data_IF_997795336467
#
_entry.id   IF_997795336467
#
_cell.length_a   1.000
_cell.length_b   1.000
_cell.length_c   1.000
_cell.angle_alpha   90.00
_cell.angle_beta   90.00
_cell.angle_gamma   90.00
#
_symmetry.space_group_name_H-M   'P 1'
#
loop_
_entity.id
_entity.type
_entity.pdbx_description
1 polymer ?
#
# COMPACT_ATOMS: atom_id res chain seq x y z
N UNK A 1 -67.60 -29.74 20.47
CA UNK A 1 -66.28 -30.15 21.29
C UNK A 1 -66.07 -29.23 22.30
N UNK A 2 -66.49 -30.07 23.50
CA UNK A 2 -66.62 -29.30 25.44
C UNK A 2 -64.78 -29.88 25.26
N UNK A 3 -64.27 -28.17 25.91
CA UNK A 3 -62.78 -27.95 26.14
C UNK A 3 -62.67 -28.88 27.64
N UNK A 4 -61.69 -28.89 27.96
CA UNK A 4 -61.10 -29.40 29.04
C UNK A 4 -61.38 -28.00 30.31
N UNK A 5 -61.90 -28.44 31.28
CA UNK A 5 -62.03 -27.14 32.73
C UNK A 5 -60.89 -26.93 32.81
N UNK A 6 -60.60 -25.12 33.31
CA UNK A 6 -59.81 -25.19 33.71
C UNK A 6 -58.77 -25.98 34.98
N UNK A 7 -59.39 -26.46 35.39
CA UNK A 7 -58.96 -26.89 37.10
C UNK A 7 -58.05 -28.23 36.07
N UNK A 8 -58.46 -28.88 34.90
CA UNK A 8 -57.52 -30.46 34.47
C UNK A 8 -56.82 -29.67 34.13
N UNK A 9 -56.09 -28.74 33.56
CA UNK A 9 -54.94 -27.98 32.75
C UNK A 9 -54.12 -27.33 34.43
N UNK A 10 -54.83 -27.03 35.11
CA UNK A 10 -53.92 -26.68 36.35
C UNK A 10 -52.93 -28.30 36.90
N UNK A 11 -53.69 -29.47 36.95
CA UNK A 11 -53.75 -30.37 37.59
C UNK A 11 -52.36 -31.26 36.84
N UNK A 12 -52.78 -30.76 35.37
CA UNK A 12 -51.58 -31.66 34.43
C UNK A 12 -50.25 -30.56 34.44
N UNK A 13 -50.47 -29.43 34.19
CA UNK A 13 -49.07 -28.87 34.95
C UNK A 13 -48.34 -29.27 35.97
N UNK A 14 -48.68 -28.83 37.24
CA UNK A 14 -48.64 -29.70 38.52
C UNK A 14 -47.90 -31.15 38.72
N UNK A 15 -48.60 -31.75 37.84
CA UNK A 15 -48.00 -33.14 38.01
C UNK A 15 -46.62 -32.80 36.61
N UNK A 16 -46.45 -32.14 35.76
CA UNK A 16 -45.15 -31.87 34.92
C UNK A 16 -43.92 -30.91 35.96
N UNK A 17 -44.74 -30.35 36.56
CA UNK A 17 -43.36 -29.50 37.41
C UNK A 17 -43.05 -30.54 38.63
N UNK A 18 -43.64 -30.90 39.35
CA UNK A 18 -43.49 -32.32 40.33
C UNK A 18 -42.46 -33.15 39.85
N UNK A 19 -43.16 -33.50 38.31
CA UNK A 19 -42.16 -34.52 37.64
C UNK A 19 -40.43 -33.80 37.44
N UNK A 20 -40.39 -32.39 37.65
CA UNK A 20 -39.29 -32.02 36.68
C UNK A 20 -38.63 -31.41 38.50
N UNK A 21 -39.14 -31.54 39.20
CA UNK A 21 -38.56 -31.66 40.52
C UNK A 21 -37.78 -32.67 41.15
N UNK A 22 -38.82 -33.80 40.97
CA UNK A 22 -38.25 -34.96 41.51
C UNK A 22 -37.43 -36.02 40.20
N UNK A 23 -36.59 -35.49 39.38
CA UNK A 23 -35.61 -35.65 38.69
C UNK A 23 -34.54 -35.11 39.03
N UNK A 24 -33.68 -34.59 39.86
CA UNK A 24 -32.41 -33.83 40.32
C UNK A 24 -31.26 -34.85 39.15
N UNK A 25 -30.78 -34.03 38.66
CA UNK A 25 -29.76 -34.17 37.89
C UNK A 25 -28.83 -35.42 37.49
N UNK A 26 -28.97 -36.32 36.50
CA UNK A 26 -28.56 -37.45 36.15
C UNK A 26 -26.74 -36.31 35.35
N UNK A 27 -25.78 -36.46 36.64
CA UNK A 27 -24.48 -36.04 36.85
C UNK A 27 -23.91 -37.65 35.84
N UNK A 28 -22.75 -37.33 35.13
CA UNK A 28 -21.90 -37.80 34.29
C UNK A 28 -21.34 -38.79 35.03
N UNK A 29 -21.91 -40.39 34.66
CA UNK A 29 -21.33 -41.12 35.58
C UNK A 29 -19.59 -41.57 34.96
N UNK A 30 -18.56 -41.83 35.83
CA UNK A 30 -17.19 -42.36 35.14
C UNK A 30 -17.09 -43.33 36.11
N UNK A 31 -17.19 -44.25 35.11
CA UNK A 31 -16.22 -45.65 35.54
C UNK A 31 -16.98 -46.85 34.72
N UNK A 32 -16.81 -47.65 33.82
CA UNK A 32 -15.45 -48.64 34.38
C UNK A 32 -14.78 -49.35 32.74
N UNK A 33 -14.11 -49.66 32.56
CA UNK A 33 -13.18 -49.95 31.10
C UNK A 33 -13.25 -51.19 31.13
N UNK A 34 -13.80 -51.39 29.69
CA UNK A 34 -13.27 -52.53 29.06
C UNK A 34 -12.73 -52.68 27.76
N UNK A 35 -11.03 -53.14 27.68
CA UNK A 35 -10.09 -53.08 25.86
C UNK A 35 -10.81 -53.88 24.98
N UNK A 36 -11.04 -52.71 24.32
CA UNK A 36 -11.27 -53.73 22.79
C UNK A 36 -10.99 -52.43 21.47
N UNK A 37 -9.31 -52.96 20.81
CA UNK A 37 -9.20 -52.30 19.95
C UNK A 37 -9.67 -52.23 18.79
N UNK A 38 -10.45 -51.14 18.44
CA UNK A 38 -11.56 -51.62 16.93
C UNK A 38 -11.38 -49.85 16.59
N UNK A 39 -10.68 -49.41 15.52
CA UNK A 39 -10.43 -48.73 14.98
C UNK A 39 -11.40 -47.63 14.60
N UNK A 40 -11.51 -46.42 15.47
CA UNK A 40 -12.54 -44.93 15.36
C UNK A 40 -11.85 -44.21 14.63
N UNK A 41 -11.97 -43.92 13.40
CA UNK A 41 -11.79 -43.19 12.32
C UNK A 41 -12.62 -41.74 12.85
N UNK A 42 -11.92 -40.76 13.97
CA UNK A 42 -12.70 -40.01 13.97
C UNK A 42 -12.91 -38.81 12.97
N UNK A 43 -13.86 -39.12 12.16
CA UNK A 43 -14.06 -38.04 11.05
C UNK A 43 -14.78 -36.75 12.32
N UNK A 44 -13.49 -35.66 12.53
CA UNK A 44 -13.54 -34.57 12.98
C UNK A 44 -14.91 -33.53 12.32
N UNK A 45 -16.12 -33.71 12.51
CA UNK A 45 -17.40 -33.13 12.19
C UNK A 45 -17.21 -31.58 12.96
N UNK A 46 -16.36 -30.99 12.01
CA UNK A 46 -16.09 -29.56 13.18
C UNK A 46 -18.13 -28.80 12.64
N UNK A 47 -18.58 -28.84 13.90
CA UNK A 47 -19.72 -28.05 13.61
C UNK A 47 -19.51 -26.55 13.63
N UNK A 48 -19.53 -26.11 12.93
CA UNK A 48 -19.63 -24.26 12.87
C UNK A 48 -20.08 -24.05 13.97
N UNK A 49 -19.66 -23.01 14.86
CA UNK A 49 -20.21 -23.13 16.24
C UNK A 49 -21.07 -21.61 16.62
N UNK A 50 -21.62 -21.63 15.20
CA UNK A 50 -22.57 -20.72 15.36
C UNK A 50 -24.17 -20.88 15.04
N UNK A 51 -25.27 -21.26 15.67
CA UNK A 51 -26.54 -21.69 14.92
C UNK A 51 -27.14 -20.83 15.02
N UNK A 52 -26.77 -19.80 13.92
CA UNK A 52 -27.68 -19.14 13.43
C UNK A 52 -28.57 -19.18 12.44
N UNK A 53 -30.06 -18.28 13.33
CA UNK A 53 -31.49 -18.66 12.27
C UNK A 53 -31.41 -18.34 11.39
N UNK A 54 -32.32 -18.84 10.16
CA UNK A 54 -32.45 -18.45 8.96
C UNK A 54 -32.73 -16.36 8.72
N UNK A 55 -33.23 -16.65 9.70
CA UNK A 55 -33.70 -14.54 9.43
C UNK A 55 -32.37 -14.11 9.69
N UNK A 56 -31.50 -14.80 11.01
CA UNK A 56 -30.19 -14.07 11.02
C UNK A 56 -29.34 -14.55 9.92
N UNK A 57 -29.38 -15.14 9.48
CA UNK A 57 -28.43 -15.76 8.01
C UNK A 57 -28.27 -14.63 6.96
N UNK A 58 -29.66 -14.21 6.53
CA UNK A 58 -30.20 -12.97 6.07
C UNK A 58 -29.75 -12.08 5.98
N UNK A 59 -29.54 -11.77 7.14
CA UNK A 59 -29.03 -10.31 7.49
C UNK A 59 -27.73 -10.62 7.39
N UNK A 60 -26.72 -11.47 7.84
CA UNK A 60 -25.68 -11.36 7.87
C UNK A 60 -24.71 -11.29 6.33
N UNK A 61 -25.94 -11.62 4.88
CA UNK A 61 -25.29 -11.76 3.95
C UNK A 61 -25.97 -10.37 3.73
N UNK A 62 -26.85 -9.72 4.11
CA UNK A 62 -27.43 -7.99 3.67
C UNK A 62 -26.72 -7.18 3.87
N UNK A 63 -25.52 -7.70 5.28
CA UNK A 63 -24.27 -6.87 6.03
C UNK A 63 -22.66 -7.27 4.65
N UNK A 64 -22.75 -8.26 4.43
CA UNK A 64 -21.82 -8.72 3.61
C UNK A 64 -21.82 -7.59 2.34
N UNK A 65 -22.87 -7.96 1.76
CA UNK A 65 -23.77 -7.26 0.27
C UNK A 65 -22.73 -5.58 0.73
N UNK A 66 -23.73 -4.76 1.71
CA UNK A 66 -23.30 -3.58 1.69
C UNK A 66 -21.73 -3.62 2.07
N UNK A 67 -21.29 -4.41 3.13
CA UNK A 67 -19.38 -3.74 3.03
C UNK A 67 -18.71 -3.75 1.92
N UNK A 68 -19.31 -5.38 1.05
CA UNK A 68 -18.50 -4.81 -0.34
C UNK A 68 -18.70 -3.75 -0.82
N UNK A 69 -20.18 -3.23 -0.57
CA UNK A 69 -20.49 -1.99 -1.81
C UNK A 69 -20.17 -0.60 -1.31
N UNK A 70 -20.02 -0.74 -0.29
CA UNK A 70 -19.18 0.48 0.65
C UNK A 70 -17.84 0.63 0.07
N UNK A 71 -17.35 -0.07 0.03
CA UNK A 71 -15.57 -0.27 0.30
C UNK A 71 -15.72 -0.08 -1.22
N UNK A 72 -16.55 -0.68 -2.24
CA UNK A 72 -16.45 -0.54 -3.36
C UNK A 72 -16.32 0.70 -4.01
N UNK A 73 -17.34 1.86 -3.54
CA UNK A 73 -18.19 3.00 -3.62
C UNK A 73 -16.86 3.84 -3.12
N UNK A 74 -16.41 3.99 -2.09
CA UNK A 74 -15.10 4.33 -1.29
C UNK A 74 -13.81 4.13 -2.70
N UNK A 75 -13.39 2.85 -3.40
CA UNK A 75 -12.61 3.09 -4.44
C UNK A 75 -12.45 3.84 -5.59
N UNK A 76 -14.14 3.75 -6.06
CA UNK A 76 -14.09 4.35 -7.26
C UNK A 76 -14.15 5.94 -6.56
N UNK A 77 -14.43 6.25 -5.45
CA UNK A 77 -14.40 7.96 -4.97
C UNK A 77 -12.61 8.04 -4.82
N UNK A 78 -12.01 7.58 -4.34
CA UNK A 78 -10.24 7.35 -4.19
C UNK A 78 -9.96 7.70 -5.56
N UNK A 79 -10.39 6.67 -6.49
CA UNK A 79 -9.62 6.61 -8.38
C UNK A 79 -10.32 7.76 -8.77
N UNK A 80 -11.73 8.10 -8.52
CA UNK A 80 -11.44 9.88 -9.14
C UNK A 80 -10.88 11.15 -8.27
N UNK A 81 -10.67 10.81 -7.16
CA UNK A 81 -9.08 11.73 -6.68
C UNK A 81 -8.34 11.69 -7.32
N UNK A 82 -7.32 10.58 -7.11
CA UNK A 82 -5.90 10.34 -8.14
C UNK A 82 -6.47 11.06 -9.43
N UNK A 83 -7.24 10.96 -9.94
CA UNK A 83 -7.62 11.69 -11.36
C UNK A 83 -7.97 13.02 -11.17
N UNK A 84 -8.18 13.54 -10.03
CA UNK A 84 -8.60 15.09 -10.34
C UNK A 84 -7.29 15.48 -10.69
N UNK A 85 -6.42 15.11 -9.30
CA UNK A 85 -4.96 15.88 -8.86
C UNK A 85 -4.15 15.66 -10.18
N UNK A 86 -4.20 16.56 -11.03
CA UNK A 86 -2.68 16.45 -12.13
C UNK A 86 -1.40 16.72 -11.25
N UNK A 87 -0.69 15.42 -11.38
CA UNK A 87 0.48 15.53 -10.68
C UNK A 87 1.48 16.95 -11.38
N UNK A 88 1.66 16.81 -12.79
CA UNK A 88 1.90 17.82 -13.80
C UNK A 88 1.58 18.98 -12.63
N UNK A 89 0.31 19.69 -13.18
CA UNK A 89 0.16 20.66 -12.19
C UNK A 89 0.47 21.48 -11.03
N UNK A 90 1.07 19.95 -10.32
CA UNK A 90 1.71 20.41 -8.66
C UNK A 90 2.80 20.50 -9.36
N UNK A 91 3.50 19.83 -9.85
CA UNK A 91 4.77 20.32 -9.82
C UNK A 91 5.22 21.62 -10.83
N UNK A 92 5.17 21.96 -11.92
CA UNK A 92 4.85 23.06 -12.35
C UNK A 92 4.22 24.37 -11.56
N UNK A 93 3.19 23.85 -10.19
CA UNK A 93 3.34 24.84 -9.93
C UNK A 93 4.15 25.71 -8.84
N UNK A 94 4.30 27.13 -8.49
CA UNK A 94 5.54 27.60 -8.24
C UNK A 94 5.94 27.56 -7.01
N UNK A 95 5.29 25.97 -6.15
CA UNK A 95 5.87 25.95 -5.11
C UNK A 95 6.88 25.23 -5.47
N UNK A 96 7.20 24.33 -6.59
CA UNK A 96 7.90 23.67 -7.01
C UNK A 96 8.87 24.16 -8.52
N UNK A 97 8.31 25.02 -8.82
CA UNK A 97 9.19 26.03 -9.63
C UNK A 97 10.71 25.75 -9.25
N UNK A 98 11.41 25.33 -10.42
CA UNK A 98 13.35 25.42 -10.58
C UNK A 98 13.02 26.97 -10.14
N UNK A 99 14.04 26.92 -9.39
CA UNK A 99 14.37 28.48 -8.37
C UNK A 99 14.85 28.76 -9.37
N UNK A 100 15.21 30.23 -9.80
CA UNK A 100 15.96 30.57 -10.55
C UNK A 100 17.53 30.58 -11.08
N UNK A 101 17.79 30.64 -9.64
CA UNK A 101 19.31 29.99 -9.18
C UNK A 101 18.94 28.92 -7.94
N UNK A 102 20.34 28.33 -8.15
CA UNK A 102 20.57 27.74 -7.22
C UNK A 102 22.01 27.81 -6.29
N UNK A 103 22.43 27.21 -5.12
CA UNK A 103 23.50 27.57 -4.91
C UNK A 103 23.78 26.01 -4.30
N UNK A 104 25.31 26.11 -4.43
CA UNK A 104 26.33 24.69 -4.94
C UNK A 104 27.07 24.79 -3.48
N UNK A 105 27.37 23.81 -2.65
CA UNK A 105 28.07 23.73 -1.73
C UNK A 105 28.74 22.15 -2.23
N UNK A 106 30.25 22.50 -2.00
CA UNK A 106 31.54 21.40 -2.04
C UNK A 106 32.24 20.93 -1.52
N UNK A 107 33.08 20.16 -1.71
CA UNK A 107 34.37 20.03 -0.64
C UNK A 107 35.49 19.28 -1.58
N UNK A 108 36.73 19.54 -1.31
CA UNK A 108 37.33 19.03 -2.36
C UNK A 108 38.95 18.29 -0.96
N UNK A 109 38.72 17.15 -1.05
CA UNK A 109 39.51 16.06 -0.56
C UNK A 109 40.33 15.50 -1.63
N UNK A 110 41.90 14.67 -0.54
CA UNK A 110 42.52 13.79 -1.08
C UNK A 110 42.25 12.67 -0.91
N UNK A 111 42.66 11.39 -2.08
CA UNK A 111 42.35 10.26 -2.01
C UNK A 111 42.57 9.21 -0.36
N UNK A 112 43.38 9.81 0.95
CA UNK A 112 43.64 10.02 1.80
C UNK A 112 42.72 10.30 3.02
N UNK A 113 41.46 11.20 2.00
CA UNK A 113 40.68 12.28 2.87
C UNK A 113 40.97 13.64 3.46
N UNK A 114 42.03 14.06 3.39
CA UNK A 114 42.78 14.77 4.09
C UNK A 114 42.20 16.50 3.06
N UNK A 115 41.52 17.30 3.53
CA UNK A 115 40.94 18.75 3.04
C UNK A 115 42.44 18.86 1.92
N UNK A 116 41.72 19.50 0.94
CA UNK A 116 43.12 20.46 0.05
C UNK A 116 42.14 22.08 0.17
N UNK A 117 42.99 23.04 0.22
CA UNK A 117 42.74 24.26 0.43
C UNK A 117 43.26 25.01 -0.80
N UNK A 118 42.75 26.31 -1.31
CA UNK A 118 43.18 26.82 -2.67
C UNK A 118 43.56 25.86 -3.71
N UNK A 119 42.28 25.30 -3.71
CA UNK A 119 41.73 24.26 -4.78
C UNK A 119 41.28 25.56 -6.02
N UNK A 120 40.96 25.80 -6.83
CA UNK A 120 40.62 26.27 -8.14
C UNK A 120 39.17 25.53 -8.53
N UNK A 121 37.89 26.16 -8.41
CA UNK A 121 36.75 25.29 -8.37
C UNK A 121 36.09 26.42 -9.60
N UNK A 122 36.51 25.90 -10.81
CA UNK A 122 36.01 26.39 -12.37
C UNK A 122 34.32 25.70 -12.80
N UNK A 123 33.44 26.93 -13.04
CA UNK A 123 32.31 25.95 -13.62
C UNK A 123 31.92 26.86 -14.82
N UNK A 124 31.46 25.91 -15.93
CA UNK A 124 31.66 26.19 -16.89
C UNK A 124 29.98 25.55 -17.48
N UNK A 125 29.10 26.37 -18.43
CA UNK A 125 28.48 26.00 -19.17
C UNK A 125 28.55 24.43 -19.82
N UNK A 126 27.85 23.62 -20.14
CA UNK A 126 27.77 22.23 -20.05
C UNK A 126 28.13 22.82 -22.08
N UNK A 127 28.89 21.79 -22.21
CA UNK A 127 29.81 22.23 -23.50
C UNK A 127 30.07 23.35 -24.22
N UNK A 128 30.45 23.83 -23.27
CA UNK A 128 31.30 25.24 -23.00
C UNK A 128 32.41 25.17 -22.35
N UNK A 129 33.64 26.50 -23.16
CA UNK A 129 34.72 26.36 -22.94
C UNK A 129 34.55 28.30 -21.99
N UNK A 130 33.94 28.80 -21.72
CA UNK A 130 33.51 29.79 -21.12
C UNK A 130 33.52 29.39 -19.44
N UNK A 131 34.64 30.19 -18.60
CA UNK A 131 34.07 29.89 -17.18
C UNK A 131 33.12 31.08 -16.96
N UNK A 132 32.12 30.39 -16.45
CA UNK A 132 30.98 31.60 -15.94
C UNK A 132 32.08 32.04 -14.29
N UNK A 133 31.89 30.97 -13.34
CA UNK A 133 32.50 31.08 -12.25
C UNK A 133 33.75 30.45 -11.74
N UNK A 134 34.67 31.13 -10.78
CA UNK A 134 35.96 31.01 -10.32
C UNK A 134 35.97 31.33 -8.88
N UNK A 135 35.86 30.14 -7.95
CA UNK A 135 36.06 30.17 -6.28
C UNK A 135 37.36 29.39 -6.32
N UNK A 136 37.63 29.83 -4.65
CA UNK A 136 39.03 28.82 -4.05
C UNK A 136 38.02 27.92 -2.79
N UNK A 137 38.87 26.51 -2.86
CA UNK A 137 38.17 26.03 -1.43
C UNK A 137 39.18 26.82 -0.21
N UNK A 138 38.35 26.71 0.65
CA UNK A 138 38.86 27.26 2.28
C UNK A 138 39.61 26.13 2.89
N UNK A 139 40.00 26.84 4.20
CA UNK A 139 41.14 25.77 5.13
C UNK A 139 40.95 24.21 5.19
N UNK A 140 39.22 24.45 4.91
CA UNK A 140 38.91 22.59 5.06
C UNK A 140 38.47 22.01 3.88
N UNK A 141 39.00 22.95 3.15
CA UNK A 141 38.51 22.08 1.61
C UNK A 141 37.30 22.55 1.00
N UNK A 142 36.28 23.42 1.68
CA UNK A 142 34.86 23.41 1.30
C UNK A 142 34.77 24.85 -0.29
N UNK A 143 34.09 24.93 -0.62
CA UNK A 143 33.78 25.89 -1.68
C UNK A 143 32.39 25.99 -1.70
N UNK A 144 32.08 27.12 -2.25
CA UNK A 144 30.69 27.49 -2.49
C UNK A 144 30.51 28.20 -3.73
N UNK A 145 29.81 28.04 -4.79
CA UNK A 145 28.93 28.23 -5.36
C UNK A 145 27.93 29.09 -5.94
N UNK A 146 27.09 30.71 -5.26
CA UNK A 146 26.16 30.91 -5.33
C UNK A 146 25.36 31.68 -6.93
N UNK A 147 24.39 31.48 -6.93
CA UNK A 147 23.06 31.89 -8.40
C UNK A 147 23.64 31.15 -9.37
N UNK A 148 23.76 29.92 -9.39
CA UNK A 148 24.29 28.65 -10.53
C UNK A 148 23.32 28.87 -10.77
N UNK A 149 22.89 28.35 -12.49
CA UNK A 149 21.70 28.31 -13.16
C UNK A 149 21.49 26.88 -12.51
N UNK A 150 20.12 26.08 -12.62
CA UNK A 150 19.70 24.96 -12.09
C UNK A 150 19.37 23.78 -14.08
N UNK A 151 20.73 24.57 -14.58
CA UNK A 151 20.97 23.27 -15.63
C UNK A 151 21.91 22.48 -15.63
N UNK A 152 22.31 21.49 -16.72
CA UNK A 152 23.61 20.65 -16.80
C UNK A 152 24.63 21.84 -16.76
N UNK A 153 25.67 21.47 -16.07
CA UNK A 153 27.05 22.05 -15.92
C UNK A 153 28.32 21.25 -15.69
N UNK A 154 29.18 22.12 -16.08
CA UNK A 154 30.78 20.95 -16.01
C UNK A 154 31.42 22.11 -14.96
N UNK A 155 31.78 21.34 -13.87
CA UNK A 155 32.72 21.90 -13.29
C UNK A 155 33.95 21.38 -13.04
N UNK A 156 34.95 22.35 -12.97
CA UNK A 156 36.53 21.71 -12.90
C UNK A 156 37.36 22.03 -11.89
N UNK A 157 38.28 21.05 -11.35
CA UNK A 157 39.07 21.05 -9.90
C UNK A 157 40.40 21.24 -10.20
N UNK A 158 40.73 21.94 -10.20
CA UNK A 158 42.74 22.61 -10.21
C UNK A 158 43.00 23.14 -9.03
N UNK A 159 44.11 21.85 -9.33
CA UNK A 159 45.29 22.48 -8.22
C UNK A 159 46.41 21.86 -8.33
N UNK A 160 47.94 22.70 -8.10
CA UNK A 160 49.23 22.22 -8.42
C UNK A 160 49.45 20.97 -7.51
N UNK A 161 50.01 20.19 -7.90
CA UNK A 161 50.63 18.91 -7.65
C UNK A 161 49.58 17.63 -7.28
N UNK A 162 48.13 17.94 -8.02
CA UNK A 162 47.31 16.90 -8.24
C UNK A 162 46.61 16.65 -9.46
N UNK A 163 46.37 15.99 -10.18
CA UNK A 163 45.21 15.55 -11.66
C UNK A 163 44.22 16.64 -10.84
N UNK A 164 43.81 17.22 -12.31
CA UNK A 164 42.49 18.18 -12.41
C UNK A 164 41.37 17.18 -12.47
N UNK A 165 40.22 17.19 -11.84
CA UNK A 165 39.41 16.75 -11.84
C UNK A 165 38.27 17.51 -12.91
N UNK A 166 37.31 16.93 -14.08
CA UNK A 166 36.02 17.74 -14.60
C UNK A 166 34.95 16.68 -14.44
N UNK A 167 33.58 17.37 -13.82
CA UNK A 167 32.40 16.53 -13.58
C UNK A 167 31.30 17.44 -14.38
N UNK A 168 30.54 16.55 -15.23
CA UNK A 168 29.29 16.95 -15.32
C UNK A 168 28.25 16.72 -14.38
N UNK A 169 27.04 17.42 -14.00
CA UNK A 169 26.14 17.00 -13.01
C UNK A 169 25.16 18.24 -13.73
N UNK A 170 23.57 18.00 -13.15
CA UNK A 170 22.82 18.48 -13.14
C UNK A 170 22.71 19.81 -11.87
N UNK A 171 22.76 21.64 -11.85
CA UNK A 171 22.78 21.82 -10.53
C UNK A 171 21.60 21.72 -9.84
N UNK A 172 21.82 21.28 -9.12
CA UNK A 172 20.46 21.18 -7.18
C UNK A 172 21.04 22.00 -6.19
N UNK A 173 19.83 22.83 -5.62
CA UNK A 173 20.75 23.64 -4.23
C UNK A 173 21.02 22.13 -3.28
N UNK A 174 22.21 22.67 -2.85
CA UNK A 174 22.88 21.97 -1.44
C UNK A 174 24.13 21.58 -1.98
N UNK A 175 24.31 20.51 -0.94
CA UNK A 175 25.68 19.64 -0.93
C UNK A 175 26.09 18.54 -2.08
N UNK A 176 27.42 18.55 -2.96
CA UNK A 176 27.74 18.18 -3.89
C UNK A 176 28.44 17.00 -3.10
N UNK A 177 28.43 15.70 -3.85
CA UNK A 177 29.59 14.62 -3.52
C UNK A 177 31.12 15.41 -3.68
N UNK A 178 31.92 15.02 -2.72
CA UNK A 178 33.27 15.15 -2.66
C UNK A 178 34.13 15.01 -3.66
N UNK A 179 34.97 15.81 -3.76
CA UNK A 179 35.91 15.85 -5.13
C UNK A 179 37.08 15.31 -4.49
N UNK A 180 37.73 14.11 -4.53
CA UNK A 180 38.98 13.36 -4.38
C UNK A 180 40.01 13.32 -5.49
N UNK A 181 41.25 14.04 -5.27
CA UNK A 181 42.16 14.40 -6.44
C UNK A 181 42.95 13.52 -5.88
N UNK A 182 43.78 13.17 -6.72
CA UNK A 182 45.01 12.17 -7.02
C UNK A 182 45.90 13.16 -7.08
N UNK A 183 47.54 12.91 -6.66
CA UNK A 183 48.61 13.47 -6.85
C UNK A 183 48.62 13.11 -8.44
N UNK A 184 49.44 14.22 -9.11
CA UNK A 184 49.60 14.26 -10.64
C UNK A 184 49.55 15.43 -11.14
N UNK A 185 49.50 15.80 -12.31
CA UNK A 185 50.30 16.65 -12.78
C UNK A 185 48.34 17.26 -13.48
N UNK A 186 47.99 18.69 -13.14
CA UNK A 186 47.14 19.46 -12.98
C UNK A 186 46.36 19.41 -14.70
N UNK A 187 47.85 19.09 -15.93
CA UNK A 187 47.49 19.33 -17.27
C UNK A 187 46.38 17.59 -17.37
N UNK A 188 46.60 17.26 -16.54
CA UNK A 188 45.88 15.66 -16.84
C UNK A 188 44.42 16.27 -15.90
N UNK A 189 43.69 15.79 -16.87
CA UNK A 189 42.26 15.59 -16.63
C UNK A 189 41.37 14.51 -16.34
N UNK A 190 40.86 14.15 -15.14
CA UNK A 190 40.40 12.95 -14.55
C UNK A 190 38.68 13.67 -15.15
N UNK A 191 37.90 12.52 -16.05
CA UNK A 191 36.55 13.13 -16.08
C UNK A 191 36.02 11.88 -15.41
N UNK A 192 34.87 12.84 -14.64
CA UNK A 192 33.93 12.07 -13.91
C UNK A 192 32.62 12.35 -14.33
N UNK A 193 31.78 11.34 -14.97
CA UNK A 193 30.72 11.70 -15.54
C UNK A 193 29.41 11.54 -14.37
N UNK A 194 28.89 12.47 -13.66
CA UNK A 194 27.59 12.47 -12.74
C UNK A 194 26.41 12.27 -13.32
N UNK A 195 26.25 12.51 -14.76
CA UNK A 195 25.45 12.74 -14.95
C UNK A 195 25.47 11.13 -15.67
N UNK A 196 25.64 10.02 -14.71
CA UNK A 196 25.10 8.87 -15.11
C UNK A 196 23.48 8.87 -14.59
N UNK A 197 22.76 8.71 -15.80
CA UNK A 197 21.62 8.43 -16.22
C UNK A 197 21.23 7.75 -14.40
N UNK A 198 20.73 9.19 -13.82
CA UNK A 198 19.47 9.23 -12.71
C UNK A 198 18.28 8.02 -13.55
N UNK A 199 18.24 7.08 -13.29
CA UNK A 199 16.90 6.11 -13.90
C UNK A 199 15.92 7.02 -13.15
N UNK A 200 15.23 8.05 -12.70
CA UNK A 200 14.72 8.69 -12.27
C UNK A 200 12.96 7.94 -13.33
N UNK A 201 11.72 8.26 -12.84
CA UNK A 201 10.74 8.35 -13.76
C UNK A 201 10.59 9.28 -14.34
N UNK A 202 10.60 9.31 -15.69
CA UNK A 202 10.05 10.54 -16.22
C UNK A 202 9.23 11.33 -15.98
N UNK A 203 8.32 12.17 -15.61
CA UNK A 203 6.85 13.12 -15.56
C UNK A 203 6.14 12.47 -16.25
N UNK A 204 6.37 12.08 -17.61
CA UNK A 204 4.92 11.73 -18.50
C UNK A 204 4.52 10.30 -17.80
N UNK A 205 5.84 9.30 -17.36
CA UNK A 205 5.72 8.17 -16.79
C UNK A 205 4.82 7.67 -15.69
N UNK A 206 5.34 9.05 -14.60
CA UNK A 206 4.73 9.51 -13.36
C UNK A 206 3.06 9.42 -13.71
N UNK A 207 2.68 10.35 -14.14
CA UNK A 207 1.31 11.35 -14.73
C UNK A 207 1.11 9.60 -15.22
N UNK A 208 1.34 9.34 -16.32
CA UNK A 208 0.80 7.88 -16.79
C UNK A 208 0.66 6.82 -15.77
N UNK A 209 1.76 6.33 -15.24
CA UNK A 209 1.15 5.31 -13.85
C UNK A 209 0.23 5.64 -13.09
N UNK A 210 0.22 7.37 -12.13
CA UNK A 210 -1.13 7.94 -11.74
C UNK A 210 -2.13 6.82 -12.70
N UNK A 211 -2.49 7.87 -13.70
CA UNK A 211 -3.75 8.11 -14.50
C UNK A 211 -4.10 6.86 -14.44
N UNK A 212 -2.91 5.15 -15.03
CA UNK A 212 -3.30 4.09 -15.43
C UNK A 212 -4.29 3.60 -13.84
N UNK A 213 -3.21 3.76 -12.47
CA UNK A 213 -3.82 3.38 -11.28
C UNK A 213 -5.07 4.05 -10.79
N UNK A 214 -5.29 5.28 -11.60
CA UNK A 214 -6.89 6.08 -10.99
C UNK A 214 -8.22 5.06 -11.73
N UNK A 215 -7.22 4.46 -12.98
CA UNK A 215 -8.59 4.35 -14.32
C UNK A 215 -8.91 2.70 -13.64
N UNK A 216 -7.72 2.10 -13.51
CA UNK A 216 -7.98 0.78 -13.01
C UNK A 216 -8.73 0.63 -11.35
N UNK A 217 -8.45 1.60 -10.23
CA UNK A 217 -9.17 1.34 -8.93
C UNK A 217 -10.33 1.56 -9.05
N UNK A 218 -11.33 2.34 -10.18
CA UNK A 218 -12.42 2.80 -10.74
C UNK A 218 -12.98 1.71 -11.17
N UNK A 219 -12.61 1.02 -12.18
CA UNK A 219 -13.12 -0.41 -12.95
C UNK A 219 -13.18 -1.32 -11.89
N UNK A 220 -11.90 -1.55 -10.81
CA UNK A 220 -12.36 -2.85 -9.91
C UNK A 220 -13.44 -2.83 -9.03
N UNK A 221 -13.39 -0.95 -8.63
CA UNK A 221 -14.78 -0.95 -7.78
C UNK A 221 -16.02 -0.66 -8.32
N UNK A 222 -16.02 -0.95 -9.76
CA UNK A 222 -17.15 -1.09 -10.54
C UNK A 222 -17.71 -2.77 -10.47
N UNK A 223 -16.27 -3.94 -10.54
CA UNK A 223 -16.87 -4.86 -10.32
C UNK A 223 -16.78 -5.39 -8.69
N UNK A 224 -16.52 -4.43 -8.09
CA UNK A 224 -16.95 -4.66 -6.35
C UNK A 224 -18.68 -4.74 -6.38
N UNK A 225 -18.94 -3.34 -7.26
CA UNK A 225 -20.52 -2.97 -6.90
C UNK A 225 -21.43 -4.24 -7.71
N UNK A 226 -20.77 -5.14 -8.60
CA UNK A 226 -21.46 -6.32 -9.30
C UNK A 226 -21.69 -7.42 -8.56
N UNK A 227 -20.43 -7.21 -7.53
CA UNK A 227 -20.27 -8.31 -6.61
C UNK A 227 -21.22 -8.56 -5.07
N UNK A 228 -21.36 -6.80 -4.57
CA UNK A 228 -22.04 -6.90 -3.94
C UNK A 228 -24.08 -7.28 -4.23
N UNK A 229 -24.19 -6.94 -5.48
CA UNK A 229 -25.27 -7.01 -6.05
C UNK A 229 -25.66 -8.80 -5.99
N UNK A 230 -24.90 -9.86 -6.70
CA UNK A 230 -24.55 -10.73 -6.13
C UNK A 230 -24.70 -11.33 -5.35
N UNK A 231 -23.77 -10.92 -4.08
CA UNK A 231 -23.79 -11.65 -3.01
C UNK A 231 -25.83 -11.17 -2.32
N UNK A 232 -26.15 -10.01 -2.50
CA UNK A 232 -27.45 -9.93 -2.30
C UNK A 232 -28.64 -11.14 -3.27
N UNK A 233 -28.53 -11.46 -4.46
CA UNK A 233 -29.09 -12.26 -4.55
C UNK A 233 -28.74 -13.65 -4.40
N UNK A 234 -28.04 -13.93 -3.95
CA UNK A 234 -27.16 -15.16 -3.69
C UNK A 234 -27.36 -16.40 -4.70
N UNK A 235 -26.68 -15.79 -6.00
CA UNK A 235 -26.67 -16.73 -7.37
C UNK A 235 -25.54 -17.46 -7.31
N UNK A 236 -24.65 -17.41 -7.55
CA UNK A 236 -23.16 -17.95 -7.37
C UNK A 236 -21.76 -17.50 -6.54
N UNK A 237 -21.96 -18.43 -5.41
CA UNK A 237 -20.55 -18.04 -4.24
C UNK A 237 -19.26 -18.15 -4.60
N UNK A 238 -19.42 -19.00 -5.71
CA UNK A 238 -17.34 -18.97 -5.98
C UNK A 238 -17.13 -17.65 -6.89
N UNK A 239 -18.16 -17.28 -7.19
CA UNK A 239 -18.04 -16.23 -8.73
C UNK A 239 -18.03 -14.63 -8.01
N UNK A 240 -19.15 -14.54 -6.93
CA UNK A 240 -19.04 -13.49 -6.11
C UNK A 240 -17.58 -13.17 -5.42
N UNK A 241 -17.40 -14.36 -4.99
CA UNK A 241 -16.03 -14.39 -4.39
C UNK A 241 -15.01 -13.95 -5.09
N UNK A 242 -14.87 -14.16 -6.40
CA UNK A 242 -13.38 -13.82 -7.38
C UNK A 242 -13.98 -12.50 -7.55
N UNK A 243 -15.56 -12.06 -7.57
CA UNK A 243 -15.52 -10.49 -8.12
C UNK A 243 -14.83 -9.60 -6.97
N UNK A 244 -15.54 -9.95 -5.58
CA UNK A 244 -15.49 -9.66 -4.81
C UNK A 244 -13.35 -9.16 -4.55
N UNK A 245 -12.83 -10.35 -4.50
CA UNK A 245 -11.56 -10.46 -4.32
C UNK A 245 -10.90 -9.46 -5.63
N UNK A 246 -11.45 -9.35 -6.62
CA UNK A 246 -10.90 -8.08 -7.78
C UNK A 246 -11.37 -6.74 -7.29
N UNK A 247 -12.25 -6.54 -6.83
CA UNK A 247 -12.94 -5.35 -6.31
C UNK A 247 -11.72 -4.94 -5.06
N UNK A 248 -11.07 -5.56 -4.46
CA UNK A 248 -9.68 -5.31 -3.44
C UNK A 248 -8.69 -4.70 -4.26
N UNK A 249 -8.27 -3.88 -4.98
CA UNK A 249 -7.89 -3.27 -5.86
C UNK A 249 -7.90 -2.07 -6.34
N UNK A 250 -9.30 -1.67 -5.57
CA UNK A 250 -9.71 -0.45 -5.33
C UNK A 250 -9.77 0.54 -4.68
N UNK A 251 -8.56 -0.03 -3.87
CA UNK A 251 -7.69 1.19 -2.83
C UNK A 251 -8.53 1.88 -2.36
N UNK A 252 -9.91 1.42 -1.81
CA UNK A 252 -10.77 2.94 -1.01
C UNK A 252 -10.36 3.52 0.05
N UNK A 253 -9.47 4.44 -0.71
CA UNK A 253 -8.42 5.39 1.00
C UNK A 253 -7.92 4.33 1.84
N UNK A 254 -6.75 4.11 0.37
CA UNK A 254 -5.38 3.05 1.27
C UNK A 254 -5.73 1.93 1.78
N UNK A 255 -6.61 1.99 2.41
CA UNK A 255 -6.83 0.61 3.63
C UNK A 255 -8.44 0.63 4.13
N UNK A 256 -8.83 1.37 3.84
CA UNK A 256 -10.48 1.37 4.25
C UNK A 256 -11.00 0.58 3.60
N UNK A 257 -11.21 0.69 2.36
CA UNK A 257 -12.20 -0.11 1.45
C UNK A 257 -11.93 -1.47 1.16
N UNK A 258 -10.55 -1.56 0.98
CA UNK A 258 -10.31 -3.17 1.06
C UNK A 258 -10.43 -4.05 2.51
N UNK A 259 -10.57 -3.37 3.50
CA UNK A 259 -10.81 -3.55 4.75
C UNK A 259 -12.22 -4.15 4.71
N UNK A 260 -13.06 -3.10 4.65
CA UNK A 260 -14.33 -3.53 4.39
C UNK A 260 -14.70 -4.65 3.42
N UNK A 261 -14.35 -4.54 2.29
CA UNK A 261 -15.04 -5.82 1.04
C UNK A 261 -13.92 -6.99 1.65
N UNK A 262 -12.96 -6.97 2.54
CA UNK A 262 -12.61 -8.50 3.14
C UNK A 262 -13.60 -8.43 3.86
N UNK A 263 -14.03 -8.09 4.99
CA UNK A 263 -14.76 -8.09 5.99
C UNK A 263 -16.71 -8.91 5.21
N UNK A 264 -16.78 -8.42 4.08
CA UNK A 264 -17.92 -8.36 3.58
C UNK A 264 -17.21 -9.87 2.95
N UNK A 265 -16.44 -10.29 2.25
CA UNK A 265 -15.95 -11.32 1.81
C UNK A 265 -16.10 -12.82 2.78
N UNK A 266 -15.29 -12.24 4.40
CA UNK A 266 -15.54 -13.22 5.53
C UNK A 266 -17.08 -13.49 5.81
N UNK A 267 -17.85 -12.23 6.13
CA UNK A 267 -18.59 -12.64 6.04
C UNK A 267 -19.70 -13.61 5.15
N UNK A 268 -19.69 -13.44 3.83
CA UNK A 268 -20.32 -13.97 3.05
C UNK A 268 -20.04 -15.53 2.62
N UNK A 269 -18.60 -15.92 3.32
CA UNK A 269 -18.07 -17.13 3.53
C UNK A 269 -19.26 -18.22 5.01
N UNK A 270 -20.07 -17.45 5.74
CA UNK A 270 -19.95 -18.05 6.28
C UNK A 270 -21.81 -18.57 6.06
N UNK A 271 -21.62 -17.48 4.89
CA UNK A 271 -23.91 -18.09 4.72
C UNK A 271 -23.80 -18.40 2.88
N UNK A 272 -22.59 -19.23 2.69
CA UNK A 272 -22.22 -19.62 1.08
C UNK A 272 -23.39 -20.64 1.31
N UNK A 273 -23.76 -21.37 2.01
CA UNK A 273 -25.08 -22.10 1.99
C UNK A 273 -26.50 -21.68 1.37
N UNK A 274 -26.19 -20.13 1.55
CA UNK A 274 -27.86 -19.46 1.40
C UNK A 274 -27.28 -19.23 -0.46
N UNK A 275 -26.47 -19.72 -1.24
CA UNK A 275 -26.08 -19.60 -2.87
C UNK A 275 -26.83 -20.80 -3.21
N UNK A 276 -27.64 -20.27 -4.63
CA UNK A 276 -28.03 -21.55 -5.90
C UNK A 276 -27.05 -22.75 -5.78
N UNK A 277 -25.79 -22.06 -5.99
CA UNK A 277 -24.78 -23.41 -6.66
C UNK A 277 -24.67 -23.98 -5.72
N UNK A 278 -25.22 -24.29 -3.98
CA UNK A 278 -24.60 -24.73 -3.45
C UNK A 278 -26.00 -25.55 -2.79
N UNK A 279 -26.93 -25.27 -3.46
CA UNK A 279 -28.31 -26.43 -3.21
C UNK A 279 -28.63 -27.11 -4.09
N UNK A 280 -27.92 -27.31 -4.86
CA UNK A 280 -28.07 -28.02 -6.38
C UNK A 280 -26.83 -29.16 -6.23
N UNK A 281 -26.03 -29.37 -5.56
CA UNK A 281 -25.45 -30.52 -5.12
C UNK A 281 -25.94 -31.21 -3.85
#
# INVERSE_FOLDING_TARGET
MTGKSFEQRRAELRKRVQSQIDSPNEAIHYSDLTENEENIQQDIVVKPMIDLDYDERSKLRMIAAIAILVGSILGIISGGILLQGNPGDLLNSSLFNEAETVDLTGQVLTDDGVAINNASIELYEDNSNSVIQTVLTNDNGYFQLDNVKPETMTIRVVKDGYSSLERTFIAEDGLMSPFTMKTGNPSIIIQEDFVDSEGGWSLEAAVALSTFLGVMTIITGFVGIQASVETRRASRYRRTQYLAGISLFSRGLIWIGPILILAGMALNSLVKDQYEDYLED
#
